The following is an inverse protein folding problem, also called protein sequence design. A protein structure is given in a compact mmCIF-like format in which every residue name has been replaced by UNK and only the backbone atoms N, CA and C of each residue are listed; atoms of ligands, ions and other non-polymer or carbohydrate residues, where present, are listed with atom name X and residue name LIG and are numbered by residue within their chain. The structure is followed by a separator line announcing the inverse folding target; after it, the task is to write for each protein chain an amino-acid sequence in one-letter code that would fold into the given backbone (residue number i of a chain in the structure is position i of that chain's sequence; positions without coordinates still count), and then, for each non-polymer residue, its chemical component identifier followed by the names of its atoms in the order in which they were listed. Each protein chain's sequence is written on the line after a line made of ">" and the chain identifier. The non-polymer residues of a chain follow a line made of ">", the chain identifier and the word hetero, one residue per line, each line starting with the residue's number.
data_IF_218044295064
#
_entry.id   IF_218044295064
#
_cell.length_a   1.000
_cell.length_b   1.000
_cell.length_c   1.000
_cell.angle_alpha   90.00
_cell.angle_beta   90.00
_cell.angle_gamma   90.00
#
_symmetry.space_group_name_H-M   'P 1'
#
loop_
_entity.id
_entity.type
_entity.pdbx_description
1 polymer ?
#
# COMPACT_ATOMS: atom_id res chain seq x y z
N UNK A 1 17.23 13.97 12.83
CA UNK A 1 17.73 13.60 11.13
C UNK A 1 16.15 12.74 10.89
N UNK A 2 15.37 13.79 10.17
CA UNK A 2 14.20 13.24 9.82
C UNK A 2 14.27 11.75 8.45
N UNK A 3 14.14 10.63 8.53
CA UNK A 3 14.04 9.25 7.96
C UNK A 3 12.98 8.61 7.33
N UNK A 4 11.98 9.60 7.04
CA UNK A 4 10.95 8.99 6.25
C UNK A 4 10.71 8.06 5.17
N UNK A 5 11.84 8.91 4.14
CA UNK A 5 11.93 8.04 2.25
C UNK A 5 13.62 7.66 2.70
N UNK A 6 14.34 7.18 3.82
CA UNK A 6 15.00 6.05 3.81
C UNK A 6 14.69 4.69 3.87
N UNK A 7 14.92 3.79 2.58
CA UNK A 7 14.69 2.07 3.21
C UNK A 7 14.61 1.55 4.47
N UNK A 8 13.71 0.73 4.70
CA UNK A 8 13.52 -0.14 5.63
C UNK A 8 13.47 -1.68 5.57
N UNK A 9 14.44 -2.40 6.09
CA UNK A 9 14.53 -3.89 5.86
C UNK A 9 13.36 -4.76 6.80
N UNK A 10 12.32 -5.00 6.32
CA UNK A 10 11.58 -5.78 7.05
C UNK A 10 11.42 -7.26 6.88
N UNK A 11 12.43 -8.03 7.76
CA UNK A 11 12.37 -9.09 7.54
C UNK A 11 13.40 -9.54 5.99
N UNK A 12 12.90 -10.29 5.08
CA UNK A 12 13.48 -10.53 3.45
C UNK A 12 13.17 -9.27 2.51
N UNK A 13 11.96 -8.41 2.90
CA UNK A 13 11.95 -7.26 2.23
C UNK A 13 12.43 -6.00 2.12
N UNK A 14 12.83 -5.74 1.19
CA UNK A 14 13.29 -4.06 1.46
C UNK A 14 12.16 -2.80 1.01
N UNK A 15 11.86 -2.24 2.15
CA UNK A 15 10.78 -0.85 1.28
C UNK A 15 11.46 -0.26 0.78
N UNK A 16 10.77 0.73 0.16
CA UNK A 16 11.83 1.72 -0.74
C UNK A 16 11.72 3.30 -0.18
N UNK A 17 10.85 3.42 1.23
CA UNK A 17 10.72 4.02 2.21
C UNK A 17 9.63 3.81 3.13
N UNK A 18 9.85 4.54 4.07
CA UNK A 18 9.03 4.71 5.70
C UNK A 18 7.09 4.87 4.82
N UNK A 19 6.93 4.75 4.37
CA UNK A 19 5.47 5.02 4.15
C UNK A 19 4.72 4.31 4.02
N UNK A 20 3.72 3.96 4.91
CA UNK A 20 2.63 2.71 4.93
C UNK A 20 1.31 3.39 4.40
N UNK A 21 0.55 2.65 3.23
CA UNK A 21 -0.77 2.69 3.21
C UNK A 21 -1.47 1.71 4.10
N UNK A 22 -2.47 2.30 5.51
CA UNK A 22 -3.31 1.29 6.66
C UNK A 22 -3.80 0.65 5.72
N UNK A 23 -4.61 -0.56 6.21
CA UNK A 23 -5.43 -1.46 5.82
C UNK A 23 -6.83 -0.37 6.06
N UNK A 24 -7.91 -0.31 4.37
CA UNK A 24 -8.79 0.58 4.65
C UNK A 24 -10.22 -0.38 4.03
N UNK A 25 -10.82 -0.15 4.33
CA UNK A 25 -12.29 -1.21 4.07
C UNK A 25 -12.75 0.27 3.10
N UNK A 26 -12.34 -0.51 1.36
CA UNK A 26 -13.24 0.01 0.56
C UNK A 26 -14.93 -0.12 0.46
N UNK A 27 -15.23 -0.44 0.77
CA UNK A 27 -16.92 -1.10 0.50
C UNK A 27 -16.89 -1.26 -0.91
N UNK A 28 -16.71 -2.27 -1.49
CA UNK A 28 -16.75 -1.96 -3.20
C UNK A 28 -16.74 -3.43 -3.76
N UNK A 29 -16.38 -3.98 -2.90
CA UNK A 29 -16.84 -5.54 -2.81
C UNK A 29 -17.93 -5.86 -3.04
N UNK A 30 -18.64 -7.10 -4.00
CA UNK A 30 -19.44 -7.41 -3.74
C UNK A 30 -19.65 -9.54 -3.70
N UNK A 31 -20.27 -9.67 -2.71
CA UNK A 31 -20.43 -11.19 -2.20
C UNK A 31 -18.89 -11.50 -1.56
N UNK A 32 -18.15 -10.58 -1.40
CA UNK A 32 -17.00 -10.86 -0.76
C UNK A 32 -15.64 -10.84 -2.10
N UNK A 33 -16.09 -11.05 -3.52
CA UNK A 33 -15.09 -10.27 -4.42
C UNK A 33 -14.79 -9.37 -4.74
N UNK A 34 -12.87 -9.03 -5.17
CA UNK A 34 -12.09 -7.98 -5.18
C UNK A 34 -13.39 -7.21 -6.37
N UNK A 35 -13.17 -6.25 -6.86
CA UNK A 35 -14.27 -4.93 -7.21
C UNK A 35 -12.58 -4.32 -8.24
N UNK A 36 -13.41 -4.22 -9.58
CA UNK A 36 -11.97 -3.02 -10.00
C UNK A 36 -11.47 -1.84 -9.78
N UNK A 37 -12.65 -1.65 -9.03
CA UNK A 37 -11.93 -0.04 -7.77
C UNK A 37 -10.93 -0.66 -7.04
N UNK A 38 -10.83 -1.21 -6.55
CA UNK A 38 -9.71 -1.73 -5.67
C UNK A 38 -8.49 -2.08 -6.41
N UNK A 39 -8.23 -2.72 -7.46
CA UNK A 39 -7.52 -2.61 -8.43
C UNK A 39 -6.58 -1.46 -8.62
N UNK A 40 -7.50 -0.49 -9.29
CA UNK A 40 -7.25 0.82 -9.81
C UNK A 40 -6.86 1.55 -8.17
N UNK A 41 -7.42 1.85 -7.02
CA UNK A 41 -7.46 2.03 -5.92
C UNK A 41 -5.56 1.86 -5.41
N UNK A 42 -5.54 0.60 -5.56
CA UNK A 42 -4.21 0.08 -4.88
C UNK A 42 -3.23 0.21 -5.75
N UNK A 43 -3.73 -0.02 -7.09
CA UNK A 43 -2.24 0.89 -8.35
C UNK A 43 -1.99 1.99 -8.25
N UNK A 44 -3.03 2.94 -7.79
CA UNK A 44 -3.18 4.62 -8.12
C UNK A 44 -1.59 4.68 -6.64
N UNK A 45 -1.62 4.08 -5.63
CA UNK A 45 -0.99 4.42 -4.12
C UNK A 45 0.23 3.69 -4.47
N UNK A 46 0.55 2.62 -5.18
CA UNK A 46 1.88 1.63 -5.37
C UNK A 46 2.51 3.27 -6.31
N UNK A 47 1.99 3.42 -7.85
CA UNK A 47 2.31 4.31 -8.42
C UNK A 47 3.06 5.74 -7.68
N UNK A 48 1.97 5.89 -6.72
CA UNK A 48 1.81 7.25 -6.02
C UNK A 48 3.12 7.83 -5.17
N UNK A 49 3.49 6.64 -4.88
CA UNK A 49 4.80 6.36 -3.68
C UNK A 49 5.10 5.87 -2.29
N UNK A 50 3.86 5.41 -2.11
CA UNK A 50 3.60 4.37 -1.26
C UNK A 50 4.77 3.08 -1.17
N UNK A 51 5.64 2.76 0.05
CA UNK A 51 6.54 1.93 0.46
C UNK A 51 5.81 0.37 0.61
N UNK A 52 4.82 0.31 1.21
CA UNK A 52 3.96 -0.67 1.72
C UNK A 52 2.26 -0.01 2.04
N UNK A 53 1.57 -1.31 0.86
CA UNK A 53 0.69 -1.07 1.21
C UNK A 53 -0.25 -2.43 1.33
N UNK A 54 -1.28 -2.50 2.62
CA UNK A 54 -1.61 -3.23 3.49
C UNK A 54 -3.53 -3.23 2.59
N UNK A 55 -3.90 -4.45 2.35
CA UNK A 55 -5.33 -4.78 2.04
C UNK A 55 -6.43 -5.33 2.71
#
# INVERSE_FOLDING_TARGET
>A
MPSLFDQINLRDITVRNRIGLSPMSLYSGVDGEVSTFDLVHYGARAIGGAGLIFT
#
